data_IF_165243663375
#
_entry.id   IF_165243663375
#
_cell.length_a   1.000
_cell.length_b   1.000
_cell.length_c   1.000
_cell.angle_alpha   90.00
_cell.angle_beta   90.00
_cell.angle_gamma   90.00
#
_symmetry.space_group_name_H-M   'P 1'
#
loop_
_entity.id
_entity.type
_entity.pdbx_description
1 polymer ?
#
# COMPACT_ATOMS: atom_id res chain seq x y z
N UNK A 1 -23.88 -14.68 -5.25
CA UNK A 1 -22.92 -14.14 -5.42
C UNK A 1 -23.04 -12.99 -4.92
N UNK A 2 -22.48 -12.31 -4.40
CA UNK A 2 -22.67 -10.59 -3.94
C UNK A 2 -22.06 -9.68 -5.40
N UNK A 3 -22.84 -8.66 -5.15
CA UNK A 3 -22.29 -7.69 -6.43
C UNK A 3 -20.61 -7.59 -6.36
N UNK A 4 -20.50 -7.22 -5.18
CA UNK A 4 -18.63 -7.07 -4.96
C UNK A 4 -17.69 -8.35 -5.27
N UNK A 5 -17.95 -9.30 -5.11
CA UNK A 5 -17.91 -10.34 -5.70
C UNK A 5 -17.91 -11.08 -7.16
N UNK A 6 -18.39 -10.51 -7.47
CA UNK A 6 -18.81 -10.52 -9.44
C UNK A 6 -17.96 -9.41 -9.98
N UNK A 7 -17.77 -8.02 -9.51
CA UNK A 7 -16.70 -6.99 -9.90
C UNK A 7 -15.54 -7.34 -9.32
N UNK A 8 -15.08 -7.71 -8.20
CA UNK A 8 -13.79 -8.39 -8.31
C UNK A 8 -13.26 -9.38 -9.39
N UNK A 9 -14.20 -10.48 -9.22
CA UNK A 9 -13.97 -11.32 -10.08
C UNK A 9 -14.05 -10.95 -11.90
N UNK A 10 -14.98 -10.16 -11.93
CA UNK A 10 -14.06 -9.14 -13.28
C UNK A 10 -13.30 -8.78 -13.45
N UNK A 11 -12.91 -8.37 -13.01
CA UNK A 11 -11.58 -7.19 -12.74
C UNK A 11 -10.55 -8.32 -12.84
N UNK A 12 -10.76 -9.59 -11.74
CA UNK A 12 -9.46 -10.14 -11.97
C UNK A 12 -9.23 -10.71 -13.49
N UNK A 13 -10.78 -11.28 -13.77
CA UNK A 13 -10.34 -11.84 -15.11
C UNK A 13 -9.70 -11.13 -16.07
N UNK A 14 -10.76 -9.62 -16.31
CA UNK A 14 -9.94 -8.71 -17.51
C UNK A 14 -8.40 -8.43 -16.78
N UNK A 15 -7.50 -8.17 -15.65
CA UNK A 15 -6.04 -8.30 -15.63
C UNK A 15 -5.72 -9.48 -16.25
N UNK A 16 -6.08 -11.10 -15.94
CA UNK A 16 -5.67 -12.10 -16.93
C UNK A 16 -5.68 -12.22 -18.02
N UNK A 17 -6.96 -11.56 -18.55
CA UNK A 17 -6.56 -11.53 -20.07
C UNK A 17 -5.50 -10.62 -20.71
N UNK A 18 -5.09 -9.09 -20.07
CA UNK A 18 -4.23 -8.27 -20.03
C UNK A 18 -2.79 -9.08 -19.94
N UNK A 19 -2.46 -9.72 -19.19
CA UNK A 19 -1.76 -10.59 -18.51
C UNK A 19 -1.24 -12.04 -19.95
N UNK A 20 -2.24 -12.04 -20.57
CA UNK A 20 -2.41 -13.39 -21.59
C UNK A 20 -2.12 -12.66 -22.99
N UNK A 21 -2.31 -11.88 -23.45
CA UNK A 21 -3.18 -11.43 -24.78
C UNK A 21 -2.16 -10.27 -25.29
N UNK A 22 -1.48 -9.65 -23.93
CA UNK A 22 -0.38 -8.44 -24.47
C UNK A 22 0.55 -8.51 -23.24
N UNK A 23 1.60 -9.76 -23.45
CA UNK A 23 2.17 -9.73 -22.33
C UNK A 23 2.78 -8.60 -22.00
N UNK A 24 4.13 -8.35 -23.20
CA UNK A 24 5.32 -7.24 -23.27
C UNK A 24 4.43 -6.10 -22.08
N UNK A 25 3.45 -5.10 -22.68
CA UNK A 25 2.74 -4.69 -21.84
C UNK A 25 2.45 -4.43 -20.65
N UNK A 26 1.64 -5.86 -20.77
CA UNK A 26 1.47 -6.12 -19.17
C UNK A 26 3.08 -6.16 -17.73
N UNK A 27 3.84 -6.78 -18.63
CA UNK A 27 5.04 -6.99 -17.73
C UNK A 27 5.53 -5.35 -17.75
N UNK A 28 5.49 -4.86 -18.63
CA UNK A 28 5.78 -3.56 -18.44
C UNK A 28 5.59 -2.04 -17.83
N UNK A 29 4.04 -2.40 -17.61
CA UNK A 29 3.45 -1.43 -16.29
C UNK A 29 3.41 -2.58 -15.19
N UNK A 30 3.29 -3.51 -14.94
CA UNK A 30 3.78 -4.03 -13.85
C UNK A 30 4.97 -3.83 -13.21
N UNK A 31 6.35 -4.20 -13.88
CA UNK A 31 7.54 -3.46 -13.06
C UNK A 31 7.64 -1.77 -13.10
N UNK A 32 6.63 -0.98 -13.75
CA UNK A 32 7.06 0.15 -13.42
C UNK A 32 6.38 0.60 -12.08
N UNK A 33 4.88 0.27 -12.24
CA UNK A 33 4.37 0.03 -10.44
C UNK A 33 4.84 -0.26 -9.60
N UNK A 34 5.48 -1.57 -9.33
CA UNK A 34 6.59 -2.14 -8.82
C UNK A 34 7.30 -1.21 -7.89
N UNK A 35 8.38 -0.61 -9.33
CA UNK A 35 9.42 0.51 -8.99
C UNK A 35 9.07 1.12 -7.72
N UNK A 36 7.76 2.16 -8.73
CA UNK A 36 7.28 3.20 -7.76
C UNK A 36 7.02 2.61 -6.49
N UNK A 37 6.02 1.68 -6.24
CA UNK A 37 5.93 0.89 -4.89
C UNK A 37 6.48 0.99 -4.24
N UNK A 38 7.69 0.14 -4.57
CA UNK A 38 9.05 -0.03 -3.90
C UNK A 38 9.91 1.65 -3.21
N UNK A 39 10.09 2.01 -4.18
CA UNK A 39 10.84 3.17 -3.94
C UNK A 39 9.53 4.43 -3.23
N UNK A 40 8.37 4.42 -3.20
CA UNK A 40 7.69 5.27 -2.24
C UNK A 40 7.94 4.93 -1.12
N UNK A 41 7.92 3.19 -0.58
CA UNK A 41 8.38 2.68 0.38
C UNK A 41 9.80 2.95 1.46
N UNK A 42 10.35 2.70 0.04
CA UNK A 42 11.80 3.39 0.74
C UNK A 42 11.86 4.11 1.14
N UNK A 43 11.45 5.25 0.60
CA UNK A 43 11.29 7.05 0.89
C UNK A 43 10.32 6.95 2.17
N UNK A 44 9.28 6.67 2.54
CA UNK A 44 8.84 6.64 3.81
C UNK A 44 9.65 6.09 4.79
N UNK A 45 10.64 5.05 4.44
CA UNK A 45 11.36 4.65 5.93
C UNK A 45 12.58 5.57 5.91
N UNK A 46 12.94 5.81 5.27
CA UNK A 46 14.29 6.72 4.92
C UNK A 46 13.63 8.35 5.65
N UNK A 47 12.15 8.78 5.55
CA UNK A 47 12.35 9.79 6.18
C UNK A 47 11.70 9.34 7.83
N UNK A 48 11.26 8.35 8.01
CA UNK A 48 11.34 8.12 9.07
C UNK A 48 12.87 7.56 9.95
N UNK A 49 13.81 7.02 9.51
CA UNK A 49 15.48 7.21 9.97
C UNK A 49 15.77 8.69 10.26
N UNK A 50 15.49 9.15 9.20
CA UNK A 50 16.00 10.72 9.63
C UNK A 50 15.49 11.62 11.17
N UNK A 51 14.23 11.45 11.14
CA UNK A 51 13.02 11.67 12.72
C UNK A 51 14.19 10.83 13.85
N UNK A 52 14.19 9.99 13.53
CA UNK A 52 14.35 8.53 14.49
C UNK A 52 16.24 9.04 15.26
N UNK A 53 16.97 9.29 14.12
CA UNK A 53 18.03 9.50 14.12
C UNK A 53 18.38 11.44 14.67
N UNK A 54 17.45 11.53 14.24
CA UNK A 54 17.18 12.99 14.73
C UNK A 54 16.86 13.59 16.63
N UNK A 55 16.08 12.41 17.00
CA UNK A 55 15.30 12.08 18.10
C UNK A 55 16.40 11.48 19.07
N UNK A 56 17.14 10.57 18.70
CA UNK A 56 18.23 9.88 19.15
C UNK A 56 19.38 11.12 19.79
N UNK A 57 19.80 11.66 18.43
CA UNK A 57 20.89 13.03 18.74
C UNK A 57 20.21 13.67 20.14
N UNK A 58 18.72 14.19 20.21
CA UNK A 58 18.85 14.90 21.10
C UNK A 58 18.27 14.63 22.45
N UNK A 59 17.84 13.11 22.45
CA UNK A 59 18.49 12.72 24.00
C UNK A 59 19.43 12.35 24.15
N UNK A 60 20.64 12.00 23.55
CA UNK A 60 21.75 12.52 23.81
C UNK A 60 21.98 14.11 24.78
N UNK A 61 21.84 14.91 24.01
CA UNK A 61 22.16 16.55 24.40
C UNK A 61 21.28 17.00 26.30
N UNK A 62 19.57 15.82 25.69
CA UNK A 62 18.84 16.36 26.98
C UNK A 62 19.74 15.64 28.04
N UNK A 63 20.55 14.40 27.68
CA UNK A 63 21.21 13.46 29.32
C UNK A 63 22.04 14.39 29.21
N UNK A 64 22.99 15.10 28.68
CA UNK A 64 24.20 16.13 28.95
C UNK A 64 23.53 16.98 30.33
N UNK A 65 22.55 17.66 29.53
CA UNK A 65 22.18 19.24 30.05
C UNK A 65 21.62 18.37 32.04
N UNK A 66 21.06 17.07 31.79
CA UNK A 66 20.10 16.51 33.06
C UNK A 66 21.34 16.08 33.70
N UNK A 67 22.79 15.81 33.66
CA UNK A 67 23.77 15.62 34.08
C UNK A 67 23.97 16.52 34.82
N UNK A 68 24.28 17.89 33.77
CA UNK A 68 25.31 19.12 34.23
C UNK A 68 23.83 19.75 35.35
N UNK A 69 22.53 19.61 35.42
CA UNK A 69 21.65 20.57 35.93
C UNK A 69 21.51 19.51 37.38
N UNK A 70 22.07 18.35 37.31
CA UNK A 70 22.26 17.34 38.79
C UNK A 70 23.49 17.44 39.60
N UNK A 71 24.59 17.74 39.05
CA UNK A 71 26.20 18.03 39.36
C UNK A 71 25.41 19.60 40.53
N UNK A 72 24.89 20.64 39.36
CA UNK A 72 24.88 22.07 40.25
C UNK A 72 23.57 21.85 41.22
N UNK A 73 23.08 20.55 41.32
CA UNK A 73 22.22 20.66 42.31
C UNK A 73 20.90 21.70 41.91
N UNK A 74 20.51 21.67 40.97
CA UNK A 74 19.07 22.61 39.87
C UNK A 74 18.19 21.65 40.46
N UNK A 75 18.15 20.12 40.38
CA UNK A 75 17.60 18.74 40.51
C UNK A 75 18.44 18.44 41.29
N UNK A 76 17.14 17.20 41.80
CA UNK A 76 17.42 16.36 42.96
C UNK A 76 18.13 15.06 42.25
N UNK A 77 18.95 14.71 42.92
CA UNK A 77 19.18 12.96 42.72
C UNK A 77 18.06 12.09 42.14
N UNK A 78 17.13 12.17 43.08
CA UNK A 78 15.97 11.04 42.60
C UNK A 78 15.17 11.69 41.69
N UNK A 79 15.05 13.05 41.33
CA UNK A 79 14.13 13.36 40.17
C UNK A 79 15.09 13.07 38.99
N UNK A 80 16.49 13.05 38.79
CA UNK A 80 17.79 12.56 37.69
C UNK A 80 17.47 11.42 37.74
N UNK A 81 17.13 10.19 38.52
CA UNK A 81 17.27 9.00 38.09
C UNK A 81 16.21 8.81 37.81
N UNK A 82 14.73 9.17 38.03
CA UNK A 82 13.58 9.15 37.14
C UNK A 82 13.66 9.15 35.57
N UNK A 83 14.15 10.86 35.49
CA UNK A 83 14.29 11.50 34.59
C UNK A 83 15.21 10.64 33.51
N UNK A 84 16.26 10.38 33.95
CA UNK A 84 17.34 8.94 33.17
C UNK A 84 16.63 7.98 32.68
N UNK A 85 15.75 7.08 34.13
CA UNK A 85 15.42 6.00 33.23
C UNK A 85 14.21 6.10 32.44
N UNK A 86 13.45 6.87 32.23
CA UNK A 86 12.56 7.44 30.63
C UNK A 86 13.05 7.76 29.55
N UNK A 87 13.92 8.54 29.91
CA UNK A 87 15.20 9.09 28.41
C UNK A 87 15.67 7.31 27.62
N UNK A 88 16.25 6.74 28.78
CA UNK A 88 16.85 5.77 28.65
C UNK A 88 15.85 4.44 27.78
N UNK A 89 15.09 4.61 28.38
CA UNK A 89 13.41 3.85 27.50
C UNK A 89 13.45 4.15 26.16
N UNK A 90 13.30 5.48 26.03
CA UNK A 90 12.57 5.84 24.87
C UNK A 90 13.99 5.95 24.06
N UNK A 91 15.19 6.48 24.42
CA UNK A 91 16.41 6.03 23.19
C UNK A 91 16.28 4.41 23.15
N UNK A 92 16.53 3.70 23.64
CA UNK A 92 16.47 2.47 23.39
C UNK A 92 15.64 1.34 22.50
N UNK A 93 14.12 2.19 22.65
CA UNK A 93 12.58 1.89 21.51
C UNK A 93 12.95 2.80 20.17
N UNK A 94 13.80 3.98 20.44
CA UNK A 94 14.33 4.53 19.05
C UNK A 94 15.36 3.65 18.35
N UNK A 95 16.31 3.21 19.12
CA UNK A 95 17.48 2.43 18.56
C UNK A 95 16.93 0.79 18.29
N UNK A 96 15.96 0.61 18.80
CA UNK A 96 15.18 -1.00 18.40
C UNK A 96 14.81 -0.52 17.03
N UNK A 97 13.96 0.63 16.94
CA UNK A 97 12.79 1.16 15.58
C UNK A 97 14.24 1.07 14.34
N UNK A 98 15.03 2.13 14.70
CA UNK A 98 15.90 2.08 13.98
C UNK A 98 16.62 0.95 13.24
N UNK A 99 16.73 0.07 14.08
CA UNK A 99 17.58 -1.03 13.76
C UNK A 99 16.50 -2.28 12.96
N UNK A 100 15.23 -2.27 13.07
CA UNK A 100 14.17 -2.85 12.42
C UNK A 100 13.90 -2.35 11.14
N UNK A 101 14.39 -0.91 11.27
CA UNK A 101 13.89 -0.60 9.54
C UNK A 101 15.20 -0.63 8.42
N UNK A 102 16.34 -0.66 9.20
CA UNK A 102 17.40 -0.85 8.41
C UNK A 102 17.32 -2.23 7.58
N UNK A 103 16.96 -2.88 8.74
CA UNK A 103 16.70 -4.49 8.23
C UNK A 103 15.86 -4.01 7.23
N UNK A 104 14.41 -4.12 7.29
CA UNK A 104 13.73 -3.90 6.24
C UNK A 104 14.34 -3.10 4.84
N UNK A 105 15.10 -2.62 4.73
CA UNK A 105 15.54 -1.40 3.94
C UNK A 105 16.74 -2.31 3.12
N UNK A 106 17.63 -2.59 4.12
CA UNK A 106 18.27 -4.10 2.99
C UNK A 106 17.30 -5.80 2.53
N UNK A 107 16.42 -5.43 3.04
CA UNK A 107 15.44 -6.75 2.15
C UNK A 107 14.92 -6.02 1.14
N UNK A 108 14.27 -4.84 1.07
CA UNK A 108 13.61 -4.18 0.19
C UNK A 108 14.83 -4.05 -0.78
N UNK A 109 16.16 -3.65 -0.86
CA UNK A 109 16.78 -3.64 -1.81
C UNK A 109 17.59 -4.79 -2.22
N UNK A 110 17.02 -5.83 -1.75
CA UNK A 110 17.05 -7.10 -2.01
C UNK A 110 16.56 -7.97 -3.15
N UNK A 111 15.08 -7.10 -3.25
CA UNK A 111 14.06 -7.62 -3.50
C UNK A 111 13.38 -7.33 -4.57
N UNK A 112 14.46 -7.62 -5.70
CA UNK A 112 14.37 -7.15 -7.19
C UNK A 112 13.00 -8.28 -7.66
N UNK A 113 12.74 -9.05 -6.95
CA UNK A 113 12.00 -10.93 -7.52
C UNK A 113 10.62 -10.58 -7.29
N UNK A 114 9.80 -9.37 -6.79
CA UNK A 114 8.04 -9.64 -6.44
C UNK A 114 7.24 -9.38 -7.53
N UNK A 115 7.87 -8.35 -8.87
CA UNK A 115 7.26 -8.44 -9.96
C UNK A 115 7.13 -9.70 -10.72
N UNK A 116 8.19 -10.74 -10.49
CA UNK A 116 7.82 -12.17 -11.24
C UNK A 116 6.80 -12.67 -10.55
N UNK A 117 7.20 -12.96 -9.28
CA UNK A 117 5.70 -13.69 -8.18
C UNK A 117 4.55 -13.14 -8.58
N UNK A 118 4.15 -11.79 -8.72
CA UNK A 118 2.79 -11.58 -9.32
C UNK A 118 2.37 -11.91 -11.02
N UNK A 119 3.65 -11.82 -11.69
CA UNK A 119 3.07 -12.55 -13.03
C UNK A 119 2.81 -13.90 -13.17
N UNK A 120 3.66 -14.32 -12.12
CA UNK A 120 3.61 -15.65 -12.25
C UNK A 120 2.08 -16.21 -11.88
N UNK A 121 1.47 -15.78 -10.42
CA UNK A 121 0.67 -15.72 -9.73
C UNK A 121 -0.74 -15.13 -10.81
N UNK A 122 -0.71 -14.58 -11.59
CA UNK A 122 -1.92 -13.77 -12.39
C UNK A 122 -1.69 -15.40 -13.45
N UNK A 123 -0.78 -16.14 -14.27
CA UNK A 123 -0.98 -16.74 -15.16
C UNK A 123 -1.53 -17.82 -14.82
N UNK A 124 -1.33 -18.16 -13.18
CA UNK A 124 -2.44 -19.88 -12.94
C UNK A 124 -3.60 -19.32 -13.21
N UNK A 125 -4.41 -18.13 -13.21
CA UNK A 125 -5.61 -18.05 -12.83
C UNK A 125 -6.68 -17.51 -14.49
N UNK A 126 -5.99 -18.09 -15.20
CA UNK A 126 -6.08 -17.64 -16.55
C UNK A 126 -7.71 -18.76 -16.52
N UNK A 127 -8.58 -19.31 -16.05
CA UNK A 127 -10.01 -19.99 -16.70
C UNK A 127 -10.69 -19.66 -15.75
N UNK A 128 -10.90 -18.75 -14.94
CA UNK A 128 -11.39 -18.88 -13.94
C UNK A 128 -12.93 -18.54 -13.78
N UNK A 129 -13.72 -19.40 -12.89
CA UNK A 129 -15.46 -19.45 -13.03
C UNK A 129 -15.92 -18.90 -11.56
N UNK A 130 -14.98 -18.65 -10.57
CA UNK A 130 -15.81 -18.42 -8.97
C UNK A 130 -14.63 -17.84 -8.64
N UNK A 131 -14.64 -16.88 -8.06
CA UNK A 131 -13.56 -16.22 -7.03
C UNK A 131 -13.56 -16.94 -5.63
N UNK A 132 -12.09 -17.66 -5.40
CA UNK A 132 -11.99 -18.31 -4.11
C UNK A 132 -11.32 -17.64 -3.63
N UNK A 133 -11.19 -17.70 -1.67
CA UNK A 133 -10.49 -17.05 -0.56
C UNK A 133 -8.80 -17.31 -0.83
N UNK A 134 -8.49 -18.54 -1.83
CA UNK A 134 -6.86 -18.54 -2.09
C UNK A 134 -6.28 -17.50 -3.10
N UNK A 135 -7.49 -17.28 -4.26
CA UNK A 135 -7.35 -16.17 -5.43
C UNK A 135 -6.92 -14.79 -4.55
N UNK A 136 -8.11 -14.35 -4.10
CA UNK A 136 -7.89 -13.36 -3.14
C UNK A 136 -6.72 -12.83 -2.46
N UNK A 137 -6.04 -13.82 -1.36
CA UNK A 137 -4.92 -13.75 -0.92
C UNK A 137 -3.85 -13.98 -2.17
N UNK A 138 -3.70 -14.07 -3.08
CA UNK A 138 -2.46 -14.52 -3.49
C UNK A 138 -2.32 -13.35 -4.38
N UNK A 139 -3.44 -12.64 -5.23
CA UNK A 139 -3.62 -11.56 -5.60
C UNK A 139 -4.22 -9.91 -5.11
N UNK A 140 -4.74 -10.16 -4.38
CA UNK A 140 -5.52 -8.58 -3.78
C UNK A 140 -4.78 -8.69 -2.20
N UNK A 141 -4.54 -7.34 -1.79
CA UNK A 141 -3.44 -6.56 -0.53
C UNK A 141 -4.85 -6.12 -0.01
N UNK A 142 -5.71 -5.40 -0.48
CA UNK A 142 -7.09 -4.58 0.08
C UNK A 142 -7.42 -4.40 -0.73
N UNK A 143 -9.03 -3.42 -0.67
CA UNK A 143 -9.88 -2.93 -1.49
C UNK A 143 -10.54 -1.79 -1.06
N UNK A 144 -10.43 -0.46 -1.59
CA UNK A 144 -10.96 0.14 -1.25
C UNK A 144 -11.69 1.22 -1.34
N UNK A 145 -13.43 1.14 -0.38
CA UNK A 145 -14.45 1.77 -0.89
C UNK A 145 -14.69 2.64 -0.73
N UNK A 146 -14.63 3.70 -1.21
CA UNK A 146 -14.78 5.14 -0.57
C UNK A 146 -16.43 5.45 -0.88
N UNK A 147 -16.76 6.82 -0.10
CA UNK A 147 -17.70 7.35 -0.16
C UNK A 147 -18.82 7.23 -1.11
N UNK A 148 -19.52 7.24 -1.12
CA UNK A 148 -20.90 7.55 -2.22
C UNK A 148 -21.05 8.80 -2.88
N UNK A 149 -20.74 9.42 -4.11
CA UNK A 149 -21.43 10.96 -4.46
C UNK A 149 -21.88 10.68 -5.26
N UNK A 150 -22.60 11.89 -5.77
CA UNK A 150 -23.20 12.46 -6.68
C UNK A 150 -22.91 12.90 -8.34
N UNK A 151 -22.36 11.84 -9.31
CA UNK A 151 -22.06 12.50 -10.26
C UNK A 151 -22.64 12.37 -11.45
N UNK A 152 -23.17 13.51 -11.72
CA UNK A 152 -24.48 14.02 -12.74
C UNK A 152 -25.52 13.68 -12.71
N UNK A 153 -26.03 13.75 -10.93
CA UNK A 153 -27.49 12.99 -10.36
C UNK A 153 -27.36 11.58 -10.30
N UNK A 154 -26.13 10.87 -10.63
CA UNK A 154 -26.12 9.53 -10.52
C UNK A 154 -25.46 9.72 -9.34
N UNK A 155 -25.96 8.23 -8.44
CA UNK A 155 -25.03 7.85 -7.18
C UNK A 155 -23.65 6.87 -7.99
N UNK A 156 -22.76 7.29 -7.68
CA UNK A 156 -21.28 6.71 -7.93
C UNK A 156 -20.79 6.30 -6.65
N UNK A 157 -20.00 5.32 -6.66
CA UNK A 157 -19.65 4.42 -5.28
C UNK A 157 -17.92 4.09 -6.00
N UNK A 158 -16.90 4.78 -6.12
CA UNK A 158 -15.38 4.32 -6.50
C UNK A 158 -15.45 3.13 -5.64
N UNK A 159 -14.39 1.99 -6.04
CA UNK A 159 -13.91 1.22 -5.87
C UNK A 159 -12.43 1.14 -6.50
N UNK A 160 -11.46 0.83 -5.41
CA UNK A 160 -9.98 0.41 -6.15
C UNK A 160 -9.47 -0.84 -5.44
N UNK A 161 -9.05 -1.72 -6.38
CA UNK A 161 -8.07 -2.64 -5.77
C UNK A 161 -6.70 -2.45 -5.94
N UNK A 162 -5.86 -2.83 -4.86
CA UNK A 162 -4.56 -2.86 -4.74
C UNK A 162 -4.47 -4.26 -4.83
N UNK A 163 -3.20 -4.74 -5.56
CA UNK A 163 -2.54 -5.68 -6.25
C UNK A 163 -1.40 -6.10 -4.76
N UNK A 164 -0.85 -7.13 -4.60
CA UNK A 164 0.06 -7.73 -4.08
C UNK A 164 0.79 -7.45 -4.92
N UNK A 165 2.14 -5.98 -4.35
CA UNK A 165 3.57 -6.50 -4.68
C UNK A 165 3.56 -4.92 -5.71
N UNK A 166 2.74 -4.53 -6.35
CA UNK A 166 2.53 -3.66 -7.28
C UNK A 166 1.67 -2.66 -6.98
N UNK A 167 0.11 -2.34 -6.25
CA UNK A 167 -0.56 -1.76 -5.82
C UNK A 167 -1.68 -2.00 -6.83
N UNK A 168 -2.55 -0.28 -6.86
CA UNK A 168 -3.53 -0.40 -7.95
C UNK A 168 -3.01 -0.12 -9.59
N UNK A 169 -3.52 -1.33 -10.46
CA UNK A 169 -3.21 -1.16 -12.23
C UNK A 169 -3.85 -0.74 -13.12
N UNK A 170 -3.78 0.26 -13.38
CA UNK A 170 -4.89 0.45 -14.48
C UNK A 170 -4.57 -0.06 -15.70
N UNK A 171 -5.71 -0.86 -16.72
CA UNK A 171 -4.90 -1.22 -17.84
C UNK A 171 -4.86 0.05 -19.18
N UNK A 172 -4.20 0.29 -19.68
CA UNK A 172 -3.99 1.15 -21.13
C UNK A 172 -5.36 1.16 -21.74
N UNK A 173 -5.24 2.63 -22.22
CA UNK A 173 -6.67 2.95 -23.01
C UNK A 173 -6.59 2.12 -24.23
N UNK A 174 -5.31 2.24 -25.02
CA UNK A 174 -4.63 1.47 -26.46
C UNK A 174 -5.12 0.52 -26.46
N UNK A 175 -5.20 -0.50 -25.40
CA UNK A 175 -5.08 -2.09 -24.97
C UNK A 175 -6.72 -2.63 -25.24
N UNK A 176 -7.05 -2.98 -26.60
CA UNK A 176 -8.45 -3.33 -26.18
C UNK A 176 -9.55 -4.60 -25.52
N UNK A 177 -8.98 -4.29 -24.44
CA UNK A 177 -9.61 -5.80 -23.80
C UNK A 177 -10.80 -5.15 -23.27
N UNK A 178 -11.98 -5.76 -23.77
CA UNK A 178 -13.69 -5.84 -23.49
C UNK A 178 -13.82 -5.61 -21.65
N UNK A 179 -14.78 -3.99 -21.91
CA UNK A 179 -15.44 -4.03 -20.37
C UNK A 179 -16.22 -5.06 -19.68
N UNK A 180 -16.34 -5.21 -18.25
CA UNK A 180 -17.43 -6.14 -17.74
C UNK A 180 -18.54 -4.94 -18.15
N UNK A 181 -19.52 -5.86 -18.46
CA UNK A 181 -20.99 -5.57 -18.45
C UNK A 181 -21.52 -6.20 -17.14
N UNK A 182 -21.89 -5.71 -16.15
CA UNK A 182 -21.83 -6.24 -14.73
C UNK A 182 -22.87 -5.06 -14.09
N UNK A 183 -24.40 -5.67 -14.25
CA UNK A 183 -25.57 -4.86 -13.78
C UNK A 183 -26.06 -6.18 -12.60
N UNK A 184 -26.80 -5.18 -11.51
CA UNK A 184 -27.73 -5.98 -11.22
C UNK A 184 -28.39 -5.01 -10.18
N UNK A 185 -29.89 -6.01 -9.53
CA UNK A 185 -31.35 -5.24 -9.09
C UNK A 185 -31.21 -5.51 -7.74
N UNK A 186 -31.08 -4.50 -7.22
CA UNK A 186 -31.22 -4.66 -5.20
C UNK A 186 -32.45 -5.27 -4.99
N UNK A 187 -32.33 -5.71 -3.64
CA UNK A 187 -33.79 -5.83 -3.26
C UNK A 187 -34.44 -5.29 -2.89
N UNK A 188 -34.01 -3.54 -3.56
CA UNK A 188 -34.80 -2.53 -3.24
C UNK A 188 -35.30 -2.22 -4.81
N UNK A 189 -35.12 -2.44 -5.59
CA UNK A 189 -35.77 -2.33 -7.00
C UNK A 189 -34.55 -1.67 -7.28
N UNK A 190 -33.40 -0.99 -6.97
CA UNK A 190 -32.19 -0.29 -7.38
C UNK A 190 -31.27 -1.18 -8.43
N UNK A 191 -31.08 -0.34 -9.82
CA UNK A 191 -29.80 -1.09 -10.35
C UNK A 191 -28.90 -0.41 -10.07
N UNK A 192 -27.95 -1.35 -9.91
CA UNK A 192 -26.43 -1.00 -9.72
C UNK A 192 -25.49 -1.59 -11.15
N UNK A 193 -24.79 -0.32 -11.28
CA UNK A 193 -23.74 -1.30 -12.75
C UNK A 193 -22.79 -0.93 -12.36
N UNK A 194 -21.60 -2.16 -12.34
CA UNK A 194 -20.26 -1.50 -12.62
C UNK A 194 -19.81 -0.73 -13.64
N UNK A 195 -18.67 0.22 -13.69
CA UNK A 195 -18.04 1.44 -14.57
C UNK A 195 -16.69 0.70 -14.30
N UNK A 196 -15.78 0.21 -15.06
CA UNK A 196 -14.30 0.23 -15.29
C UNK A 196 -14.03 1.79 -15.13
N UNK A 197 -13.17 1.83 -14.20
CA UNK A 197 -11.92 2.96 -14.51
C UNK A 197 -11.73 3.53 -15.52
N UNK A 198 -11.90 4.28 -16.02
CA UNK A 198 -11.15 4.42 -17.47
C UNK A 198 -9.61 5.72 -16.57
N UNK A 199 -8.44 5.97 -17.52
CA UNK A 199 -7.31 6.54 -17.11
C UNK A 199 -8.13 8.02 -16.47
N UNK A 200 -7.63 8.33 -15.38
CA UNK A 200 -7.99 9.53 -14.58
C UNK A 200 -7.37 10.52 -15.76
N UNK A 201 -8.29 11.80 -16.31
CA UNK A 201 -8.09 12.61 -17.31
C UNK A 201 -7.32 13.86 -16.63
N UNK A 202 -6.09 13.42 -16.89
CA UNK A 202 -4.77 14.31 -16.63
C UNK A 202 -5.00 15.66 -16.75
N UNK A 203 -5.98 16.32 -16.67
CA UNK A 203 -6.46 17.63 -16.75
C UNK A 203 -7.33 18.26 -15.81
N UNK A 204 -6.89 18.93 -14.72
CA UNK A 204 -7.16 19.18 -13.86
C UNK A 204 -5.68 20.01 -12.61
N UNK A 205 -4.80 20.69 -12.56
CA UNK A 205 -4.32 21.32 -11.81
C UNK A 205 -4.93 22.46 -11.76
#
# INVERSE_FOLDING_TARGET
MDFLEQVVLAEIRRLTRFACQYEDEFVKVVSELSKEAMQSQINAYQSEVRVLMARDKELDRIFERLYEDNLSGKISDERFQKMSFSYDNEQKEVRERLTRINNILDELSGKASSTEKFVEAIRKYTRVKKLTPRMVTELIEHIEVHHTEKIDGVKTQKLVIYYNCIGAIQIPDDVPIPEPDITMKTRKGVEVTYLPATAPDTAAV
#
